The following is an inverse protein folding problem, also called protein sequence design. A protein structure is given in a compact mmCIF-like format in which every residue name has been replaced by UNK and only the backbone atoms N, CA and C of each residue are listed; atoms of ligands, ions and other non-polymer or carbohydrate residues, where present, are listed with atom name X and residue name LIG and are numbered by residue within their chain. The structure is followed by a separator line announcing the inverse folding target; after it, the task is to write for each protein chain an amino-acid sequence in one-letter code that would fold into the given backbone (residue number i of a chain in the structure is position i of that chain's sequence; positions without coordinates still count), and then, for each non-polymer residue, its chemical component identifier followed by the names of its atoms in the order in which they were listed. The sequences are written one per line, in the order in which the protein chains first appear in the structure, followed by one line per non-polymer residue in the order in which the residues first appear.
data_IF_236895101362
#
_entry.id   IF_236895101362
#
_cell.length_a   1.000
_cell.length_b   1.000
_cell.length_c   1.000
_cell.angle_alpha   90.00
_cell.angle_beta   90.00
_cell.angle_gamma   90.00
#
_symmetry.space_group_name_H-M   'P 1'
#
loop_
_entity.id
_entity.type
_entity.pdbx_description
1 polymer ?
#
# COMPACT_ATOMS: atom_id res chain seq x y z
N UNK A 1 4.31 18.56 -26.33
CA UNK A 1 4.59 16.98 -25.83
C UNK A 1 4.77 16.88 -24.18
N UNK A 2 4.12 16.35 -23.57
CA UNK A 2 4.66 15.91 -22.15
C UNK A 2 6.19 16.07 -22.08
N UNK A 3 7.21 16.54 -21.32
CA UNK A 3 7.98 16.17 -20.47
C UNK A 3 7.86 14.41 -19.72
N UNK A 4 8.81 13.78 -20.36
CA UNK A 4 8.60 12.43 -19.74
C UNK A 4 9.70 12.79 -18.43
N UNK A 5 9.11 12.55 -17.33
CA UNK A 5 9.78 12.28 -16.14
C UNK A 5 10.60 11.15 -15.52
N UNK A 6 11.42 11.20 -16.21
CA UNK A 6 12.55 10.03 -16.36
C UNK A 6 12.86 9.63 -14.40
N UNK A 7 12.93 10.08 -13.71
CA UNK A 7 12.85 10.20 -12.78
C UNK A 7 11.43 9.47 -11.78
N UNK A 8 10.43 9.61 -12.32
CA UNK A 8 9.26 8.67 -11.82
C UNK A 8 8.91 7.32 -12.52
N UNK A 9 9.58 7.26 -13.92
CA UNK A 9 9.53 6.16 -14.15
C UNK A 9 10.83 5.36 -13.44
N UNK A 10 11.85 5.53 -12.84
CA UNK A 10 12.53 4.65 -12.29
C UNK A 10 12.22 4.54 -10.61
N UNK A 11 11.57 4.82 -10.44
CA UNK A 11 10.72 5.34 -9.17
C UNK A 11 9.82 3.98 -8.94
N UNK A 12 8.70 4.18 -10.12
CA UNK A 12 7.80 3.12 -10.07
C UNK A 12 9.04 1.91 -10.36
N UNK A 13 9.59 1.59 -11.02
CA UNK A 13 10.45 0.69 -11.02
C UNK A 13 10.87 0.02 -9.94
N UNK A 14 11.79 1.02 -9.15
CA UNK A 14 12.36 0.51 -7.85
C UNK A 14 11.53 0.39 -6.75
N UNK A 15 9.86 0.77 -6.92
CA UNK A 15 8.69 0.71 -6.07
C UNK A 15 7.93 -0.70 -6.15
N UNK A 16 7.80 -1.33 -7.57
CA UNK A 16 7.46 -2.52 -7.58
C UNK A 16 8.21 -3.68 -7.80
N UNK A 17 9.78 -3.80 -7.92
CA UNK A 17 10.82 -4.07 -7.27
C UNK A 17 10.94 -4.53 -5.93
N UNK A 18 10.71 -3.88 -4.82
CA UNK A 18 10.08 -3.57 -3.17
C UNK A 18 8.93 -4.45 -2.99
N UNK A 19 8.23 -4.03 -4.07
CA UNK A 19 7.07 -4.68 -3.57
C UNK A 19 7.17 -6.09 -3.66
N UNK A 20 7.86 -6.57 -4.91
CA UNK A 20 7.88 -8.38 -4.92
C UNK A 20 8.90 -8.67 -3.94
N UNK A 21 10.04 -8.25 -3.38
CA UNK A 21 11.18 -8.27 -2.50
C UNK A 21 10.10 -8.75 -1.47
N UNK A 22 9.26 -7.68 -0.70
CA UNK A 22 8.24 -7.55 0.58
C UNK A 22 7.22 -8.93 0.62
N UNK A 23 7.10 -9.57 -0.68
CA UNK A 23 6.27 -10.62 -1.39
C UNK A 23 7.12 -11.61 -1.06
N UNK A 24 7.84 -11.93 -1.18
CA UNK A 24 9.26 -13.52 -1.35
C UNK A 24 9.19 -13.52 0.09
N UNK A 25 9.83 -11.79 0.72
CA UNK A 25 10.64 -12.10 1.95
C UNK A 25 9.20 -12.85 3.04
N UNK A 26 7.95 -12.38 2.63
CA UNK A 26 6.93 -13.05 3.26
C UNK A 26 6.20 -14.31 3.53
N UNK A 27 6.32 -14.46 1.75
CA UNK A 27 6.14 -16.20 1.72
C UNK A 27 7.56 -17.02 2.36
N UNK A 28 8.63 -16.61 2.49
CA UNK A 28 9.83 -17.43 2.53
C UNK A 28 9.56 -17.69 4.25
N UNK A 29 8.75 -16.64 5.18
CA UNK A 29 8.68 -16.55 6.62
C UNK A 29 7.42 -17.71 6.86
N UNK A 30 6.37 -17.42 6.23
CA UNK A 30 5.40 -18.20 6.58
C UNK A 30 5.71 -20.38 6.12
N UNK A 31 6.45 -20.24 4.88
CA UNK A 31 6.75 -21.39 4.70
C UNK A 31 7.45 -22.19 5.34
N UNK A 32 8.67 -21.37 6.63
CA UNK A 32 9.60 -21.98 6.94
C UNK A 32 9.64 -21.19 8.57
N UNK A 33 8.42 -22.13 9.45
CA UNK A 33 7.86 -21.94 10.88
C UNK A 33 8.91 -22.27 11.62
N UNK A 34 10.01 -23.02 11.15
CA UNK A 34 11.13 -23.77 11.65
C UNK A 34 12.12 -23.20 11.88
N UNK A 35 12.53 -22.33 11.06
CA UNK A 35 13.86 -21.38 11.15
C UNK A 35 14.33 -20.98 12.42
N UNK A 36 14.95 -21.50 12.70
CA UNK A 36 15.97 -20.87 14.13
C UNK A 36 16.90 -20.27 13.64
N UNK A 37 17.39 -18.94 14.72
CA UNK A 37 18.46 -18.05 14.76
C UNK A 37 18.58 -17.09 13.72
N UNK A 38 20.21 -17.03 13.52
CA UNK A 38 19.89 -15.87 12.58
C UNK A 38 19.46 -15.57 11.30
N UNK A 39 19.24 -16.72 10.17
CA UNK A 39 18.62 -16.19 8.93
C UNK A 39 16.69 -15.43 9.44
N UNK A 40 16.19 -15.87 10.35
CA UNK A 40 15.26 -15.18 11.07
C UNK A 40 15.32 -13.55 11.01
N UNK A 41 16.10 -13.05 11.78
CA UNK A 41 16.39 -12.41 12.37
C UNK A 41 16.94 -11.02 11.05
N UNK A 42 17.54 -11.67 10.25
CA UNK A 42 18.16 -11.09 8.66
C UNK A 42 16.73 -10.93 7.80
N UNK A 43 15.83 -11.87 7.95
CA UNK A 43 15.15 -11.53 7.08
C UNK A 43 13.74 -10.67 7.81
N UNK A 44 13.95 -10.41 9.54
CA UNK A 44 12.94 -9.14 9.40
C UNK A 44 13.62 -7.89 9.35
N UNK A 45 15.00 -8.09 9.58
CA UNK A 45 14.94 -6.60 8.96
C UNK A 45 15.33 -6.09 7.40
N UNK A 46 15.78 -6.96 6.59
CA UNK A 46 15.33 -6.83 5.52
C UNK A 46 13.80 -6.28 4.86
N UNK A 47 12.88 -7.38 5.25
CA UNK A 47 11.42 -7.45 5.25
C UNK A 47 10.86 -5.73 5.58
N UNK A 48 11.37 -5.20 6.81
CA UNK A 48 10.99 -4.24 7.29
C UNK A 48 11.86 -2.62 6.98
N UNK A 49 13.18 -3.31 6.13
CA UNK A 49 13.67 -1.68 4.94
C UNK A 49 12.35 -1.90 3.73
N UNK A 50 11.86 -2.99 3.46
CA UNK A 50 11.32 -2.99 2.18
C UNK A 50 9.16 -3.03 2.21
N UNK A 51 8.84 -3.07 3.19
CA UNK A 51 7.81 -3.21 4.05
C UNK A 51 6.67 -1.68 2.73
N UNK A 52 7.33 -0.28 3.15
CA UNK A 52 6.69 0.47 2.75
C UNK A 52 6.30 0.75 1.14
N UNK A 53 6.87 -0.33 0.42
CA UNK A 53 6.62 -0.54 -1.14
C UNK A 53 5.14 -0.22 -1.35
N UNK A 54 4.39 -0.62 -0.88
CA UNK A 54 2.41 -0.46 -0.91
C UNK A 54 1.86 1.06 -0.66
N UNK A 55 2.32 1.42 0.77
CA UNK A 55 2.47 2.93 0.53
C UNK A 55 2.41 3.68 -0.19
N UNK A 56 4.51 3.59 -0.67
CA UNK A 56 5.27 4.24 -1.60
C UNK A 56 4.51 4.18 -3.22
N UNK A 57 3.99 3.35 -3.38
CA UNK A 57 2.89 3.02 -5.14
C UNK A 57 1.57 3.77 -4.76
N UNK A 58 0.81 3.76 -3.35
CA UNK A 58 0.07 4.71 -3.40
C UNK A 58 -0.22 6.09 -3.84
N UNK A 59 1.13 6.53 -2.91
CA UNK A 59 2.06 7.81 -3.16
C UNK A 59 1.82 8.34 -4.83
N UNK A 60 2.84 7.19 -5.39
CA UNK A 60 3.15 7.80 -7.02
C UNK A 60 2.20 7.74 -7.63
N UNK A 61 1.13 6.44 -7.34
CA UNK A 61 -0.39 6.49 -8.36
C UNK A 61 -0.85 7.91 -8.27
N UNK A 62 -1.34 8.43 -7.18
CA UNK A 62 -1.91 9.21 -7.06
C UNK A 62 -0.95 10.84 -7.43
N UNK A 63 -0.03 10.66 -7.15
CA UNK A 63 0.85 11.83 -7.67
C UNK A 63 1.12 11.63 -8.76
N UNK A 64 1.16 11.13 -9.70
CA UNK A 64 1.41 10.50 -11.09
C UNK A 64 0.16 11.03 -11.81
N UNK A 65 -1.17 10.66 -11.33
CA UNK A 65 -2.66 10.68 -11.51
C UNK A 65 -2.67 13.02 -11.62
N UNK A 66 -2.25 13.03 -10.29
CA UNK A 66 -2.98 14.58 -10.05
C UNK A 66 -1.73 15.77 -11.26
N UNK A 67 -0.43 15.09 -11.08
CA UNK A 67 0.42 15.87 -12.12
C UNK A 67 0.02 16.02 -13.14
N UNK A 68 -1.18 14.81 -14.45
CA UNK A 68 -0.97 14.44 -15.06
C UNK A 68 -2.35 15.26 -15.64
N UNK A 69 -2.92 15.61 -14.77
CA UNK A 69 -4.53 15.65 -14.83
C UNK A 69 -4.84 16.52 -14.13
N UNK A 70 -5.95 17.80 -15.03
CA UNK A 70 -6.77 19.00 -14.06
C UNK A 70 -7.59 18.17 -14.31
N UNK A 71 -8.37 17.62 -15.08
CA UNK A 71 -9.79 17.18 -15.59
C UNK A 71 -9.64 15.69 -15.81
N UNK A 72 -10.64 15.00 -15.39
CA UNK A 72 -11.01 13.95 -15.67
C UNK A 72 -12.18 13.60 -16.28
N UNK A 73 -12.66 12.53 -17.48
CA UNK A 73 -13.08 12.15 -17.92
C UNK A 73 -13.66 10.54 -17.70
N UNK A 74 -14.64 9.91 -17.67
CA UNK A 74 -15.34 8.69 -17.60
C UNK A 74 -13.90 7.99 -18.48
N UNK A 75 -13.42 8.06 -19.32
CA UNK A 75 -12.70 7.60 -20.25
C UNK A 75 -11.15 7.35 -19.35
N UNK A 76 -11.11 7.81 -18.32
CA UNK A 76 -10.09 7.85 -17.57
C UNK A 76 -10.25 6.53 -16.52
N UNK A 77 -11.70 6.04 -15.82
CA UNK A 77 -11.60 4.81 -15.12
C UNK A 77 -11.56 3.90 -16.15
N UNK A 78 -11.91 3.72 -17.63
CA UNK A 78 -12.32 2.76 -18.17
C UNK A 78 -10.58 2.38 -18.80
N UNK A 79 -9.86 3.38 -18.84
CA UNK A 79 -8.40 3.28 -19.15
C UNK A 79 -7.84 2.28 -17.94
N UNK A 80 -8.16 2.55 -16.87
CA UNK A 80 -7.65 1.99 -15.41
C UNK A 80 -8.27 0.52 -14.85
N UNK A 81 -9.49 0.07 -15.68
CA UNK A 81 -10.16 -0.99 -15.58
C UNK A 81 -9.36 -1.76 -16.73
N UNK A 82 -9.27 -0.92 -17.71
CA UNK A 82 -8.69 -1.70 -19.18
C UNK A 82 -7.29 -2.42 -18.66
N UNK A 83 -6.39 -1.77 -18.33
CA UNK A 83 -4.92 -1.90 -17.86
C UNK A 83 -4.70 -1.95 -16.48
N UNK A 84 -5.33 -2.26 -15.90
CA UNK A 84 -5.15 -2.61 -14.12
C UNK A 84 -5.66 -3.68 -13.71
N UNK A 85 -7.94 -3.40 -13.75
CA UNK A 85 -8.39 -4.29 -13.25
C UNK A 85 -8.54 -5.71 -14.37
N UNK A 86 -8.18 -5.81 -15.25
CA UNK A 86 -7.88 -6.60 -16.34
C UNK A 86 -7.09 -7.30 -16.46
N UNK A 87 -5.65 -7.16 -16.39
CA UNK A 87 -4.17 -7.94 -15.94
C UNK A 87 -4.52 -8.55 -14.18
N UNK A 88 -5.46 -7.74 -13.83
CA UNK A 88 -5.21 -8.62 -12.28
C UNK A 88 -6.39 -9.60 -12.03
N UNK A 89 -7.47 -9.79 -12.62
CA UNK A 89 -8.46 -10.50 -12.95
C UNK A 89 -7.60 -11.32 -13.76
N UNK A 90 -7.34 -11.43 -14.92
CA UNK A 90 -6.66 -12.47 -15.75
C UNK A 90 -5.31 -13.48 -14.28
N UNK A 91 -4.56 -12.70 -13.53
CA UNK A 91 -3.26 -13.11 -13.06
C UNK A 91 -4.07 -13.81 -12.01
N UNK A 92 -4.88 -13.05 -11.33
CA UNK A 92 -5.96 -14.03 -10.80
C UNK A 92 -6.49 -15.19 -10.35
N UNK A 93 -7.03 -15.45 -11.65
CA UNK A 93 -7.50 -16.76 -11.97
C UNK A 93 -6.36 -17.26 -12.35
N UNK A 94 -5.46 -17.21 -12.88
CA UNK A 94 -4.28 -18.20 -13.02
C UNK A 94 -3.52 -18.77 -11.56
N UNK A 95 -3.97 -17.73 -10.61
CA UNK A 95 -3.34 -17.84 -8.98
C UNK A 95 -4.10 -19.02 -8.33
N UNK A 96 -5.54 -18.73 -8.73
CA UNK A 96 -6.48 -19.41 -8.22
C UNK A 96 -6.48 -20.92 -8.56
N UNK A 97 -6.12 -21.10 -9.92
CA UNK A 97 -6.18 -22.38 -10.83
C UNK A 97 -4.96 -22.71 -9.82
N UNK A 98 -3.92 -22.47 -9.86
CA UNK A 98 -2.57 -22.73 -9.45
C UNK A 98 -2.74 -23.70 -8.30
N UNK A 99 -3.38 -22.54 -7.04
CA UNK A 99 -3.38 -23.06 -5.79
C UNK A 99 -4.44 -24.09 -5.34
N UNK A 100 -5.45 -23.89 -6.35
CA UNK A 100 -6.51 -25.17 -6.41
C UNK A 100 -5.76 -26.50 -6.39
N UNK A 101 -4.95 -26.27 -7.18
CA UNK A 101 -4.13 -27.98 -7.72
C UNK A 101 -2.98 -28.58 -6.34
N UNK A 102 -2.87 -27.10 -5.46
CA UNK A 102 -1.60 -27.44 -4.49
C UNK A 102 -2.48 -27.46 -3.22
N UNK A 103 -3.52 -27.52 -3.34
CA UNK A 103 -4.66 -27.81 -1.74
C UNK A 103 -5.78 -28.48 -2.15
N UNK A 104 -6.55 -29.09 -1.11
CA UNK A 104 -7.57 -29.60 -1.96
C UNK A 104 -8.88 -29.14 -1.83
N UNK A 105 -8.64 -27.61 -2.16
CA UNK A 105 -9.65 -26.05 -2.35
C UNK A 105 -10.39 -26.18 -4.13
N UNK A 106 -11.59 -26.52 -3.73
CA UNK A 106 -12.44 -25.58 -5.56
C UNK A 106 -11.56 -24.70 -5.58
N UNK A 107 -11.44 -24.62 -7.13
CA UNK A 107 -11.40 -23.25 -7.89
C UNK A 107 -12.37 -22.04 -7.65
N UNK A 108 -13.06 -22.31 -7.71
CA UNK A 108 -14.16 -21.22 -7.60
C UNK A 108 -14.24 -20.13 -6.25
N UNK A 109 -13.81 -21.82 -5.06
CA UNK A 109 -13.56 -20.91 -3.89
C UNK A 109 -12.34 -20.00 -3.68
N UNK A 110 -11.78 -20.59 -4.14
CA UNK A 110 -9.90 -20.02 -4.45
C UNK A 110 -10.50 -18.56 -5.28
N UNK A 111 -11.09 -18.81 -6.63
CA UNK A 111 -11.09 -17.50 -6.98
C UNK A 111 -12.02 -15.92 -6.39
N UNK A 112 -13.26 -16.53 -5.48
CA UNK A 112 -13.98 -15.94 -4.63
C UNK A 112 -13.32 -15.21 -3.73
N UNK A 113 -12.70 -16.06 -2.88
CA UNK A 113 -11.46 -15.51 -1.93
C UNK A 113 -9.97 -14.77 -2.57
N UNK A 114 -9.79 -15.14 -3.40
CA UNK A 114 -8.49 -14.10 -3.41
C UNK A 114 -9.10 -12.95 -4.74
N UNK A 115 -9.41 -12.80 -5.76
CA UNK A 115 -9.84 -11.91 -6.89
C UNK A 115 -10.46 -10.96 -6.19
N UNK A 116 -11.84 -11.55 -5.62
CA UNK A 116 -12.95 -10.73 -5.17
C UNK A 116 -13.00 -10.39 -3.82
N UNK A 117 -12.45 -11.28 -3.41
CA UNK A 117 -12.84 -10.37 -1.45
C UNK A 117 -10.62 -10.04 -1.58
N UNK A 118 -9.86 -9.99 -2.63
CA UNK A 118 -8.63 -9.51 -1.99
C UNK A 118 -7.76 -10.46 -1.21
N UNK A 119 -8.09 -11.36 -1.01
CA UNK A 119 -6.99 -12.13 -0.04
C UNK A 119 -5.88 -12.71 -0.72
N UNK A 120 -5.28 -12.28 -1.64
CA UNK A 120 -3.99 -12.66 -1.92
C UNK A 120 -3.11 -11.32 -2.36
N UNK A 121 -1.86 -11.84 -2.87
CA UNK A 121 -1.11 -10.37 -3.01
C UNK A 121 -1.23 -9.19 -4.06
N UNK A 122 -2.43 -9.84 -4.92
CA UNK A 122 -3.08 -8.33 -5.73
C UNK A 122 -3.96 -7.75 -4.68
N UNK A 123 -4.02 -7.36 -3.15
CA UNK A 123 -5.51 -7.09 -2.59
C UNK A 123 -4.82 -5.45 -2.77
N UNK A 124 -3.51 -5.00 -3.17
CA UNK A 124 -3.05 -3.31 -3.16
C UNK A 124 -4.21 -2.74 -4.55
N UNK A 125 -4.49 -3.95 -5.74
CA UNK A 125 -4.91 -3.45 -6.31
C UNK A 125 -6.21 -3.02 -6.45
N UNK A 126 -6.79 -3.65 -5.67
CA UNK A 126 -8.19 -3.41 -5.10
C UNK A 126 -8.39 -2.24 -4.33
N UNK A 127 -7.35 -2.11 -3.30
CA UNK A 127 -7.42 -0.33 -2.84
C UNK A 127 -6.90 0.77 -3.90
N UNK A 128 -6.17 0.84 -4.95
CA UNK A 128 -5.95 2.00 -6.13
C UNK A 128 -7.10 1.95 -6.53
N UNK A 129 -7.81 0.53 -7.03
CA UNK A 129 -8.96 0.76 -8.07
C UNK A 129 -10.11 1.83 -7.00
N UNK A 130 -10.11 1.53 -6.15
CA UNK A 130 -10.82 2.42 -4.79
C UNK A 130 -10.39 3.75 -5.13
N UNK A 131 -8.86 4.09 -4.75
CA UNK A 131 -8.54 5.41 -5.08
C UNK A 131 -8.54 6.64 -6.58
N UNK A 132 -8.75 5.32 -7.49
CA UNK A 132 -9.02 5.76 -8.67
C UNK A 132 -10.54 6.48 -8.87
N UNK A 133 -11.02 5.69 -8.20
CA UNK A 133 -12.96 6.04 -8.29
C UNK A 133 -13.15 7.40 -7.22
N UNK A 134 -12.42 7.69 -6.00
CA UNK A 134 -12.45 8.76 -5.48
C UNK A 134 -11.66 9.49 -6.01
N UNK A 135 -10.63 9.33 -6.79
CA UNK A 135 -9.99 11.11 -7.07
C UNK A 135 -10.85 11.32 -8.80
N UNK A 136 -11.80 10.49 -9.43
CA UNK A 136 -12.83 10.98 -10.09
C UNK A 136 -13.64 11.78 -9.59
N UNK A 137 -14.26 11.22 -8.60
CA UNK A 137 -15.19 12.18 -7.50
C UNK A 137 -14.65 13.41 -7.01
N UNK A 138 -13.14 13.09 -6.91
CA UNK A 138 -12.63 14.68 -6.32
C UNK A 138 -12.30 15.24 -7.55
N UNK A 139 -11.80 15.18 -8.76
CA UNK A 139 -11.47 16.05 -9.82
C UNK A 139 -12.93 16.47 -10.65
N UNK A 140 -14.03 16.04 -9.94
CA UNK A 140 -15.37 16.65 -10.63
C UNK A 140 -16.04 17.95 -9.94
N UNK A 141 -15.71 17.73 -8.50
CA UNK A 141 -16.26 18.79 -7.30
C UNK A 141 -15.08 19.80 -7.63
N UNK A 142 -14.10 19.51 -7.42
CA UNK A 142 -12.94 20.56 -7.39
C UNK A 142 -11.38 20.11 -7.25
N UNK A 143 -10.69 20.45 -7.87
CA UNK A 143 -9.48 19.65 -8.63
C UNK A 143 -8.53 20.22 -7.57
N UNK A 144 -8.76 21.92 -6.97
CA UNK A 144 -7.91 22.35 -6.00
C UNK A 144 -8.12 21.83 -4.67
N UNK A 145 -8.99 21.12 -4.07
CA UNK A 145 -8.85 20.26 -2.93
C UNK A 145 -7.75 19.37 -3.06
N UNK A 146 -7.49 18.92 -3.88
CA UNK A 146 -5.56 18.22 -3.70
C UNK A 146 -4.70 19.19 -3.40
N UNK A 147 -4.58 20.36 -3.60
CA UNK A 147 -3.18 20.80 -2.75
C UNK A 147 -4.04 22.01 -1.44
N UNK A 148 -4.63 21.10 -0.59
CA UNK A 148 -5.65 21.59 0.61
C UNK A 148 -4.86 20.87 1.73
N UNK A 149 -4.13 21.46 2.73
CA UNK A 149 -3.30 21.23 3.63
C UNK A 149 -4.16 20.80 4.69
N UNK A 150 -5.33 21.45 5.02
CA UNK A 150 -6.42 20.89 5.63
C UNK A 150 -6.74 19.69 5.30
N UNK A 151 -6.95 18.92 4.53
CA UNK A 151 -8.02 17.87 3.82
C UNK A 151 -6.58 16.96 4.14
N UNK A 152 -5.33 17.32 3.75
CA UNK A 152 -3.97 16.63 4.10
C UNK A 152 -3.67 15.98 5.76
N UNK A 153 -4.11 17.24 6.19
CA UNK A 153 -4.01 16.95 7.84
C UNK A 153 -5.06 15.73 8.51
N UNK A 154 -6.50 16.16 7.71
CA UNK A 154 -7.45 15.18 8.44
C UNK A 154 -7.39 14.24 8.08
N UNK A 155 -6.86 13.67 6.36
CA UNK A 155 -6.88 12.42 5.88
C UNK A 155 -5.33 11.67 6.73
N UNK A 156 -4.87 12.55 7.11
CA UNK A 156 -4.02 11.58 8.35
C UNK A 156 -4.48 11.39 9.64
N UNK A 157 -5.21 12.14 10.36
CA UNK A 157 -6.18 12.11 11.60
C UNK A 157 -6.69 11.16 11.34
N UNK A 158 -7.57 11.21 10.20
CA UNK A 158 -9.13 9.73 9.80
C UNK A 158 -7.73 8.81 9.70
N UNK A 159 -6.78 8.55 9.27
CA UNK A 159 -6.37 7.13 9.08
C UNK A 159 -5.52 6.89 10.34
N UNK A 160 -4.92 7.41 11.25
CA UNK A 160 -4.08 7.34 12.70
C UNK A 160 -5.19 7.18 13.60
N UNK A 161 -6.45 7.68 13.54
CA UNK A 161 -7.50 7.43 14.25
C UNK A 161 -8.35 5.76 14.05
N UNK A 162 -8.36 5.56 12.52
CA UNK A 162 -9.09 4.20 12.06
C UNK A 162 -8.36 3.03 12.79
N UNK A 163 -6.68 3.40 12.22
CA UNK A 163 -6.13 1.87 12.32
C UNK A 163 -5.51 1.64 13.99
N UNK A 164 -5.50 2.78 14.94
CA UNK A 164 -5.30 2.63 16.55
C UNK A 164 -6.70 2.28 16.76
N UNK A 165 -8.37 2.38 16.56
CA UNK A 165 -9.46 1.66 16.69
C UNK A 165 -9.55 0.51 16.16
N UNK A 166 -8.81 0.57 14.95
CA UNK A 166 -9.29 -0.78 14.32
C UNK A 166 -8.35 -2.36 15.16
N UNK A 167 -7.17 -1.69 15.52
CA UNK A 167 -6.16 -2.71 15.75
C UNK A 167 -6.68 -2.90 17.35
N UNK A 168 -6.87 -1.86 18.28
CA UNK A 168 -6.90 -1.92 19.97
C UNK A 168 -8.12 -2.46 19.91
N UNK A 169 -9.17 -1.61 19.58
CA UNK A 169 -11.04 -1.74 19.98
C UNK A 169 -11.22 -3.36 18.98
N UNK A 170 -11.81 -4.85 19.25
CA UNK A 170 -12.44 -5.81 19.26
C UNK A 170 -13.62 -6.02 18.74
N UNK A 171 -14.27 -5.06 19.28
CA UNK A 171 -15.59 -4.48 18.58
C UNK A 171 -15.89 -3.84 17.79
N UNK A 172 -15.01 -2.68 17.80
CA UNK A 172 -15.31 -1.81 16.79
C UNK A 172 -14.77 -2.82 14.99
N UNK A 173 -13.46 -3.62 15.28
CA UNK A 173 -12.98 -4.20 14.08
C UNK A 173 -14.11 -5.52 14.01
N UNK A 174 -14.54 -6.11 14.48
CA UNK A 174 -15.50 -7.27 14.12
C UNK A 174 -16.47 -6.73 13.41
N UNK A 175 -17.49 -5.15 14.39
CA UNK A 175 -18.33 -4.68 13.58
C UNK A 175 -17.56 -4.02 11.68
N UNK A 176 -16.15 -3.75 12.04
CA UNK A 176 -16.21 -3.30 10.57
C UNK A 176 -16.07 -4.55 9.57
N UNK A 177 -15.64 -5.46 10.03
CA UNK A 177 -15.67 -6.58 9.03
C UNK A 177 -17.02 -7.47 8.84
N UNK A 178 -17.55 -6.90 9.57
CA UNK A 178 -18.97 -7.79 9.73
C UNK A 178 -19.99 -6.64 8.01
N UNK A 179 -19.24 -5.43 8.11
CA UNK A 179 -20.17 -4.96 6.97
C UNK A 179 -18.86 -4.72 6.00
N UNK A 180 -18.05 -4.75 6.62
CA UNK A 180 -16.49 -5.13 5.03
C UNK A 180 -16.42 -6.19 4.25
N UNK A 181 -16.43 -7.10 3.73
CA UNK A 181 -16.70 -8.27 3.47
C UNK A 181 -15.51 -8.64 2.50
N UNK A 182 -14.63 -7.72 2.06
CA UNK A 182 -13.14 -7.53 1.53
C UNK A 182 -11.86 -7.82 2.47
N UNK A 183 -11.02 -8.58 1.93
CA UNK A 183 -9.92 -8.05 2.41
C UNK A 183 -9.97 -6.93 3.75
N UNK A 184 -9.24 -7.02 5.11
CA UNK A 184 -9.34 -6.06 5.95
C UNK A 184 -8.09 -5.23 5.23
N UNK A 185 -7.12 -5.65 4.44
CA UNK A 185 -5.84 -4.81 4.17
C UNK A 185 -6.34 -4.24 2.55
N UNK A 186 -7.56 -4.18 2.40
CA UNK A 186 -8.04 -3.47 1.53
C UNK A 186 -9.11 -2.30 1.91
N UNK A 187 -9.09 -2.23 3.36
CA UNK A 187 -10.08 -0.88 3.71
C UNK A 187 -8.88 0.25 3.47
N UNK A 188 -9.95 1.51 2.57
CA UNK A 188 -9.01 2.55 2.13
C UNK A 188 -8.65 3.46 3.31
N UNK A 189 -9.74 3.68 4.71
CA UNK A 189 -9.13 4.45 5.66
C UNK A 189 -7.88 3.89 6.12
N UNK A 190 -7.26 2.51 5.94
CA UNK A 190 -5.80 2.43 6.20
C UNK A 190 -5.08 2.47 5.53
N UNK A 191 -5.29 3.30 4.42
CA UNK A 191 -4.33 4.43 3.14
C UNK A 191 -4.85 5.55 2.79
N UNK A 192 -5.82 6.35 3.03
CA UNK A 192 -5.91 7.64 3.17
C UNK A 192 -5.07 8.79 3.19
N UNK A 193 -4.78 8.46 3.67
CA UNK A 193 -3.21 9.84 3.85
C UNK A 193 -2.03 9.26 2.74
N UNK A 194 -2.07 8.77 2.28
CA UNK A 194 -0.74 8.27 1.44
C UNK A 194 -1.76 8.72 -0.11
N UNK A 195 -2.77 8.25 -0.16
CA UNK A 195 -3.81 8.92 -1.02
C UNK A 195 -3.65 10.47 -1.23
N UNK A 196 -3.86 11.36 -0.37
CA UNK A 196 -3.94 13.11 -0.49
C UNK A 196 -2.80 13.35 -0.51
N UNK A 197 -1.22 12.59 0.26
CA UNK A 197 0.23 13.28 0.24
C UNK A 197 0.56 12.96 -1.04
N UNK A 198 0.38 11.92 -1.93
CA UNK A 198 0.04 11.55 -3.38
C UNK A 198 -0.21 12.50 -4.34
N UNK A 199 -1.25 13.59 -3.96
CA UNK A 199 -2.23 13.97 -4.42
C UNK A 199 -1.71 15.75 -4.38
N UNK A 200 -1.38 15.89 -3.10
CA UNK A 200 -0.86 16.78 -2.90
C UNK A 200 0.84 17.34 -3.25
N UNK A 201 1.59 15.96 -3.50
CA UNK A 201 2.96 16.55 -4.24
C UNK A 201 2.59 16.07 -5.68
N UNK A 202 1.99 15.91 -6.06
CA UNK A 202 1.53 15.78 -7.89
C UNK A 202 0.85 17.23 -7.79
N UNK A 203 0.28 17.95 -7.02
CA UNK A 203 -0.05 19.16 -7.57
C UNK A 203 0.90 20.18 -7.52
N UNK A 204 1.69 20.07 -6.13
CA UNK A 204 2.70 20.76 -5.93
C UNK A 204 4.52 20.43 -6.47
N UNK A 205 4.20 19.35 -7.20
CA UNK A 205 5.49 18.60 -7.92
C UNK A 205 6.75 19.37 -8.16
N UNK A 206 6.62 20.50 -8.65
CA UNK A 206 7.90 21.30 -8.85
C UNK A 206 8.46 22.03 -7.25
N UNK A 207 7.65 22.45 -6.60
CA UNK A 207 8.35 22.87 -4.97
C UNK A 207 8.84 21.43 -4.31
N UNK A 208 7.68 20.50 -4.48
CA UNK A 208 8.63 19.23 -3.56
C UNK A 208 9.53 18.84 -3.91
N UNK A 209 10.04 18.39 -5.01
CA UNK A 209 11.27 18.21 -6.45
C UNK A 209 12.41 19.24 -5.40
N UNK A 210 12.38 20.57 -5.58
CA UNK A 210 13.13 21.72 -5.17
C UNK A 210 13.37 21.00 -3.92
N UNK A 211 12.29 21.20 -3.08
CA UNK A 211 12.08 20.84 -1.37
C UNK A 211 13.56 19.61 -0.93
N UNK A 212 13.25 18.60 -1.81
CA UNK A 212 14.07 17.05 -1.72
C UNK A 212 15.13 17.53 -1.76
N UNK A 213 15.50 18.05 -2.81
CA UNK A 213 16.92 18.45 -3.70
C UNK A 213 17.65 19.00 -2.57
N UNK A 214 16.95 20.15 -1.99
CA UNK A 214 17.71 21.04 -0.65
C UNK A 214 17.77 20.37 0.19
N UNK A 215 17.02 19.29 1.03
CA UNK A 215 17.36 18.78 1.92
C UNK A 215 17.63 17.63 1.96
N UNK A 216 18.15 16.92 0.91
CA UNK A 216 18.01 15.14 0.50
C UNK A 216 18.83 15.10 1.81
N UNK A 217 20.18 15.36 2.35
CA UNK A 217 20.75 14.69 3.21
C UNK A 217 20.65 14.55 4.42
N UNK A 218 19.46 15.80 4.88
CA UNK A 218 18.82 15.51 6.25
C UNK A 218 17.34 14.29 6.05
N UNK A 219 16.71 14.40 4.76
CA UNK A 219 16.22 13.59 5.06
C UNK A 219 16.01 11.72 4.30
N UNK A 220 17.51 11.45 4.35
CA UNK A 220 18.08 10.74 4.22
C UNK A 220 18.56 10.40 5.81
N UNK A 221 19.39 10.82 6.71
CA UNK A 221 19.31 10.97 8.16
C UNK A 221 18.31 10.81 8.68
N UNK A 222 17.12 11.72 8.17
CA UNK A 222 16.40 11.31 9.42
C UNK A 222 15.49 9.92 8.62
N UNK A 223 15.36 9.81 7.73
CA UNK A 223 15.16 8.01 7.00
C UNK A 223 15.77 7.10 8.00
N UNK A 224 17.28 7.50 8.24
CA UNK A 224 18.27 6.21 8.81
C UNK A 224 17.97 5.82 10.28
N UNK A 225 17.10 7.15 10.76
CA UNK A 225 17.49 7.30 11.84
C UNK A 225 15.63 6.67 12.71
N UNK A 226 14.92 7.14 12.11
CA UNK A 226 13.36 6.15 12.08
C UNK A 226 13.58 5.23 11.97
N UNK A 227 14.23 4.45 10.83
CA UNK A 227 14.26 3.14 10.93
C UNK A 227 14.81 2.34 12.01
N UNK A 228 16.26 3.02 12.33
CA UNK A 228 16.68 2.35 13.81
C UNK A 228 15.66 2.19 14.76
N UNK A 229 15.02 3.72 15.01
CA UNK A 229 14.15 3.75 16.20
C UNK A 229 13.20 2.78 16.35
N UNK A 230 12.20 2.55 14.61
CA UNK A 230 11.47 1.64 14.55
C UNK A 230 11.77 0.16 14.98
N UNK A 231 13.06 -0.30 14.76
CA UNK A 231 14.00 -1.62 14.84
C UNK A 231 13.98 -1.76 16.49
N UNK A 232 14.47 -0.55 16.79
CA UNK A 232 14.70 -0.77 18.61
C UNK A 232 13.18 -1.02 19.33
N UNK A 233 12.37 0.03 18.67
CA UNK A 233 10.57 -0.51 19.26
C UNK A 233 10.75 -1.82 18.83
N UNK A 234 10.70 -2.46 17.68
CA UNK A 234 10.10 -3.88 17.38
C UNK A 234 10.63 -4.91 17.85
N UNK A 235 12.48 -4.79 18.17
CA UNK A 235 12.89 -5.50 18.98
C UNK A 235 12.55 -6.57 20.19
N UNK A 236 11.54 -5.53 21.32
CA UNK A 236 10.56 -6.09 22.48
C UNK A 236 10.10 -7.39 21.93
N UNK A 237 8.98 -6.67 20.75
CA UNK A 237 8.19 -7.50 20.51
C UNK A 237 8.67 -9.23 19.49
N UNK A 238 9.65 -8.62 19.16
CA UNK A 238 9.83 -9.75 18.21
C UNK A 238 10.41 -11.01 18.65
N UNK A 239 11.36 -10.58 19.92
CA UNK A 239 11.99 -11.63 20.72
C UNK A 239 10.85 -12.36 21.52
N UNK A 240 9.85 -11.47 21.42
CA UNK A 240 8.53 -12.27 22.50
C UNK A 240 7.76 -12.60 21.95
N UNK A 241 7.51 -12.51 20.30
CA UNK A 241 6.53 -12.68 19.42
C UNK A 241 6.97 -13.95 18.44
N UNK A 242 6.61 -15.33 18.55
CA UNK A 242 7.09 -16.68 17.81
C UNK A 242 6.17 -16.86 16.50
N UNK A 243 5.02 -15.60 16.30
CA UNK A 243 4.90 -15.27 15.35
C UNK A 243 4.77 -14.18 14.15
N UNK A 244 4.62 -14.66 12.69
CA UNK A 244 5.52 -13.05 12.09
C UNK A 244 4.10 -12.30 11.75
N UNK A 245 3.08 -12.80 11.61
CA UNK A 245 1.48 -12.53 11.99
C UNK A 245 1.75 -10.56 12.36
N UNK A 246 2.14 -10.47 13.51
CA UNK A 246 2.41 -8.85 13.77
C UNK A 246 2.58 -8.10 12.80
N UNK A 247 3.32 -8.51 12.13
CA UNK A 247 4.25 -7.16 10.99
C UNK A 247 2.99 -7.39 9.70
N UNK A 248 1.81 -8.26 9.58
CA UNK A 248 1.16 -7.98 8.67
C UNK A 248 0.09 -6.99 8.46
N UNK A 249 -0.18 -6.66 9.50
CA UNK A 249 -0.92 -5.44 10.21
C UNK A 249 -1.06 -4.24 9.49
N UNK A 250 -1.63 -3.82 9.07
CA UNK A 250 -2.09 -2.47 8.22
C UNK A 250 -0.87 -1.45 9.18
N UNK A 251 -0.81 -1.13 10.34
CA UNK A 251 -0.92 -0.56 11.80
C UNK A 251 0.76 -0.89 11.54
N UNK A 252 1.38 -1.97 11.28
CA UNK A 252 2.81 -2.42 11.43
C UNK A 252 3.53 -2.03 10.05
N UNK A 253 2.87 -1.88 8.48
CA UNK A 253 3.03 -1.10 7.70
C UNK A 253 3.09 -0.16 7.60
N UNK A 254 2.78 1.13 7.92
CA UNK A 254 2.84 2.07 8.58
C UNK A 254 3.80 2.77 9.52
N UNK A 255 4.25 2.37 10.39
CA UNK A 255 5.86 2.14 10.89
C UNK A 255 6.48 2.20 10.43
#
# INVERSE_FOLDING_TARGET
MKKIRLELVYLRAIICAIIIITHLLTQITLKHENMEGGSLVLQFYIRNIVIFGTPCFIILSQLLTTLNYQKVTYRYLTTRVKYILIPYILMGLFYSYSESLLTDSSFNKQFIENVLLGQWYGYFIVVIMQFFILSYIIFKINYNLFNSKILLLLSFILQQSFLYYFTNNTAFHDTVLHYYPLSENTIIFGWIFYFFLGAYMGYNYERVLNFLERYLVIMIVLAVATYFVFIALANGDYWNVTSFSYSLTPYNSIM
#
